data_IF_041539416734
#
_entry.id   IF_041539416734
#
_cell.length_a   1.000
_cell.length_b   1.000
_cell.length_c   1.000
_cell.angle_alpha   90.00
_cell.angle_beta   90.00
_cell.angle_gamma   90.00
#
_symmetry.space_group_name_H-M   'P 1'
#
loop_
_entity.id
_entity.type
_entity.pdbx_description
1 polymer ?
#
# COMPACT_ATOMS: atom_id res chain seq x y z
N UNK A 1 -14.46 -6.20 11.49
CA UNK A 1 -14.22 -4.70 11.08
C UNK A 1 -12.79 -5.02 11.45
N UNK A 2 -12.15 -4.45 10.51
CA UNK A 2 -10.84 -4.92 9.95
C UNK A 2 -10.02 -3.20 10.23
N UNK A 3 -8.70 -2.57 10.77
CA UNK A 3 -8.27 -1.81 10.73
C UNK A 3 -7.38 -2.25 9.30
N UNK A 4 -7.84 -0.73 8.28
CA UNK A 4 -6.58 -0.65 7.33
C UNK A 4 -5.73 0.30 7.52
N UNK A 5 -4.05 0.01 7.33
CA UNK A 5 -3.21 1.05 7.37
C UNK A 5 -2.46 1.00 6.60
N UNK A 6 -1.50 2.10 6.30
CA UNK A 6 -0.47 2.75 5.10
C UNK A 6 0.84 2.86 5.61
N UNK A 7 1.89 2.28 5.01
CA UNK A 7 2.95 2.72 5.02
C UNK A 7 3.34 2.75 3.64
N UNK A 8 4.65 3.45 3.57
CA UNK A 8 5.46 4.00 2.11
C UNK A 8 6.22 3.01 1.58
N UNK A 9 5.78 1.23 1.72
CA UNK A 9 6.54 0.64 1.08
C UNK A 9 5.18 -0.48 0.69
N UNK A 10 4.19 -0.83 1.61
CA UNK A 10 2.56 -1.46 2.18
C UNK A 10 1.47 -0.75 2.74
N UNK A 11 0.55 -1.70 2.29
CA UNK A 11 -0.95 -1.21 2.96
C UNK A 11 -0.81 -2.61 3.72
N UNK A 12 -1.48 -2.46 4.95
CA UNK A 12 -1.48 -3.34 5.82
C UNK A 12 -3.15 -3.61 6.65
N UNK A 13 -3.30 -4.93 6.81
CA UNK A 13 -4.90 -5.25 7.53
C UNK A 13 -4.17 -5.62 8.89
N UNK A 14 -5.56 -5.14 9.82
CA UNK A 14 -5.03 -5.66 11.22
C UNK A 14 -6.34 -6.18 12.17
N UNK A 15 -6.50 -7.10 12.45
CA UNK A 15 -7.68 -7.18 13.51
C UNK A 15 -7.23 -6.42 15.16
N UNK A 16 -8.74 -5.20 14.89
CA UNK A 16 -8.25 -3.87 16.18
C UNK A 16 -8.24 -4.89 17.36
N UNK A 17 -8.57 -6.36 17.50
CA UNK A 17 -9.22 -7.00 19.19
C UNK A 17 -7.84 -7.32 18.92
N UNK A 18 -7.46 -8.37 18.52
CA UNK A 18 -6.04 -8.76 19.13
C UNK A 18 -4.63 -8.14 18.81
N UNK A 19 -5.05 -7.11 17.97
CA UNK A 19 -3.48 -6.37 17.46
C UNK A 19 -2.74 -7.52 16.00
N UNK A 20 -3.41 -8.77 15.60
CA UNK A 20 -2.74 -9.18 15.24
C UNK A 20 -2.87 -8.79 13.62
N UNK A 21 -1.73 -8.87 13.02
CA UNK A 21 -1.72 -8.60 11.32
C UNK A 21 -2.24 -9.48 10.69
N UNK A 22 -3.28 -9.63 9.86
CA UNK A 22 -3.79 -10.34 8.99
C UNK A 22 -3.64 -10.40 7.49
N UNK A 23 -3.05 -9.67 6.86
CA UNK A 23 -2.55 -9.20 5.47
C UNK A 23 -1.71 -7.99 5.54
N UNK A 24 -0.71 -7.97 4.23
CA UNK A 24 0.13 -6.86 3.90
C UNK A 24 0.45 -7.05 2.75
N UNK A 25 -0.16 -5.86 1.99
CA UNK A 25 0.30 -5.67 -0.05
C UNK A 25 1.38 -4.91 0.31
N UNK A 26 2.24 -5.66 -0.60
CA UNK A 26 3.60 -4.43 -0.91
C UNK A 26 3.17 -3.61 -1.77
N UNK A 27 3.91 -3.13 -2.44
CA UNK A 27 3.81 -1.66 -3.31
C UNK A 27 4.82 -2.33 -4.25
N UNK A 28 4.32 -2.11 -5.62
CA UNK A 28 5.24 -2.80 -6.60
C UNK A 28 4.83 -1.80 -8.10
N UNK A 29 5.45 -2.09 -8.72
CA UNK A 29 5.37 -1.31 -10.09
C UNK A 29 3.82 -1.51 -10.54
N UNK A 30 2.97 -2.08 -9.90
CA UNK A 30 1.37 -2.30 -10.96
C UNK A 30 0.84 -2.22 -9.81
N UNK A 31 1.32 -1.45 -8.24
CA UNK A 31 0.41 -0.84 -7.34
C UNK A 31 -0.66 -0.17 -7.82
N UNK A 32 -1.90 -0.04 -7.28
CA UNK A 32 -2.96 0.87 -7.90
C UNK A 32 -4.22 0.64 -6.83
N UNK A 33 -4.44 1.65 -6.51
CA UNK A 33 -5.71 1.71 -5.76
C UNK A 33 -6.92 3.02 -6.89
N UNK A 34 -8.12 2.41 -6.39
CA UNK A 34 -9.38 3.29 -6.90
C UNK A 34 -10.11 2.97 -6.39
N UNK A 35 -11.23 3.63 -6.17
CA UNK A 35 -13.04 4.15 -5.65
C UNK A 35 -13.92 4.33 -6.68
N UNK A 36 -14.81 2.87 -5.71
CA UNK A 36 -16.38 3.25 -6.54
C UNK A 36 -17.35 2.73 -5.34
N UNK A 37 -18.14 4.03 -5.46
CA UNK A 37 -19.15 4.11 -4.27
C UNK A 37 -18.36 3.85 -2.71
N UNK A 38 -19.01 2.86 -1.95
CA UNK A 38 -18.24 3.34 -0.29
C UNK A 38 -16.81 1.85 -0.71
N UNK A 39 -16.78 1.67 -1.79
CA UNK A 39 -15.65 0.64 -1.79
C UNK A 39 -13.94 1.09 -2.46
N UNK A 40 -13.12 0.60 -2.16
CA UNK A 40 -11.47 0.96 -1.77
C UNK A 40 -11.05 -0.53 -3.00
N UNK A 41 -10.76 -0.32 -3.73
CA UNK A 41 -9.86 -1.52 -4.46
C UNK A 41 -8.55 -0.97 -4.48
N UNK A 42 -7.32 -2.03 -4.17
CA UNK A 42 -6.72 -1.96 -3.96
C UNK A 42 -5.49 -3.51 -4.43
N UNK A 43 -4.58 -3.34 -5.25
CA UNK A 43 -3.71 -4.16 -6.32
C UNK A 43 -2.86 -3.95 -6.31
N UNK A 44 -1.71 -5.14 -6.62
CA UNK A 44 -0.85 -5.00 -6.63
C UNK A 44 -0.16 -6.23 -7.98
N UNK A 45 0.91 -6.66 -8.68
CA UNK A 45 0.95 -7.46 -9.24
C UNK A 45 0.73 -8.91 -9.09
N UNK A 46 0.62 -9.24 -7.48
CA UNK A 46 -0.01 -10.52 -7.33
C UNK A 46 -1.18 -10.77 -6.79
N UNK A 47 -1.65 -10.25 -6.38
CA UNK A 47 -3.29 -9.82 -5.89
C UNK A 47 -4.12 -8.34 -5.88
N UNK A 48 -5.12 -8.73 -5.61
CA UNK A 48 -6.44 -7.57 -5.37
C UNK A 48 -7.34 -7.65 -4.21
N UNK A 49 -7.24 -6.53 -3.69
CA UNK A 49 -8.35 -6.70 -2.35
C UNK A 49 -9.63 -5.52 -2.61
N UNK A 50 -10.57 -5.76 -2.04
CA UNK A 50 -11.55 -4.98 -1.93
C UNK A 50 -12.01 -4.50 -0.84
N UNK A 51 -12.20 -3.51 -0.17
CA UNK A 51 -12.26 -2.79 0.99
C UNK A 51 -13.51 -2.07 0.86
N UNK A 52 -14.70 -2.28 2.00
CA UNK A 52 -15.95 -1.61 2.28
C UNK A 52 -15.72 -0.66 3.25
N UNK A 53 -16.05 0.17 2.79
CA UNK A 53 -15.84 1.43 4.26
C UNK A 53 -17.47 1.71 4.15
N UNK A 54 -17.69 2.45 5.29
CA UNK A 54 -19.29 3.07 6.12
C UNK A 54 -19.93 3.65 4.92
N UNK A 55 -18.79 4.63 4.27
CA UNK A 55 -19.46 5.63 3.72
C UNK A 55 -18.77 5.76 2.41
N UNK A 56 -19.34 6.61 1.19
CA UNK A 56 -18.62 6.79 0.04
C UNK A 56 -17.45 7.97 0.43
N UNK A 57 -17.64 8.84 1.30
CA UNK A 57 -17.02 10.34 1.91
C UNK A 57 -15.68 9.42 2.65
N UNK A 58 -15.38 8.39 3.09
CA UNK A 58 -15.02 7.25 4.32
C UNK A 58 -13.86 6.70 2.86
N UNK A 59 -14.03 5.90 1.62
CA UNK A 59 -13.74 5.55 0.80
C UNK A 59 -12.96 6.69 -0.26
N UNK A 60 -12.97 8.35 -0.47
CA UNK A 60 -12.43 9.41 -1.08
C UNK A 60 -11.44 9.45 -0.19
N UNK A 61 -11.72 9.58 1.28
CA UNK A 61 -10.10 9.78 2.34
C UNK A 61 -9.56 8.96 1.88
N UNK A 62 -9.73 7.76 1.86
CA UNK A 62 -8.52 6.66 1.74
C UNK A 62 -7.96 6.62 0.56
N UNK A 63 -8.73 6.91 -0.77
CA UNK A 63 -8.16 7.46 -1.74
C UNK A 63 -7.48 8.29 -2.21
N UNK A 64 -7.22 9.47 -1.14
CA UNK A 64 -6.48 10.49 -1.18
C UNK A 64 -5.57 10.12 -0.34
N UNK A 65 -5.52 9.93 1.26
CA UNK A 65 -4.52 9.43 1.40
C UNK A 65 -3.37 8.35 1.13
N UNK A 66 -3.72 7.33 0.04
CA UNK A 66 -2.88 7.28 -0.73
C UNK A 66 -2.71 7.57 -1.28
N UNK A 67 -3.07 8.38 -2.57
CA UNK A 67 -1.96 9.67 -3.24
C UNK A 67 -1.68 10.32 -2.29
N UNK A 68 -1.62 10.48 -1.61
CA UNK A 68 -0.82 11.32 -0.65
C UNK A 68 0.65 10.72 -0.56
N UNK A 69 0.54 9.35 0.27
CA UNK A 69 1.91 8.48 0.50
C UNK A 69 2.75 8.25 -1.07
N UNK A 70 1.35 7.53 -1.57
CA UNK A 70 1.82 7.47 -3.21
C UNK A 70 3.04 8.50 -3.93
N UNK A 71 2.62 9.85 -3.79
CA UNK A 71 3.51 10.67 -4.48
C UNK A 71 4.52 11.58 -3.89
N UNK A 72 4.70 11.37 -2.59
CA UNK A 72 5.78 11.56 -1.54
C UNK A 72 6.73 10.75 -0.96
N UNK A 73 6.76 9.37 -0.54
CA UNK A 73 6.95 8.94 -0.07
C UNK A 73 7.78 7.29 -0.80
N UNK A 74 6.48 6.79 -1.47
CA UNK A 74 6.61 5.57 -2.36
C UNK A 74 7.24 5.18 -3.42
N UNK A 75 7.41 6.17 -4.52
CA UNK A 75 8.04 6.27 -5.76
C UNK A 75 9.01 5.35 -6.25
N UNK A 76 9.80 5.21 -5.47
CA UNK A 76 11.22 4.16 -5.31
C UNK A 76 10.47 2.84 -5.44
N UNK A 77 9.67 2.06 -4.43
CA UNK A 77 8.87 0.97 -4.56
C UNK A 77 8.18 1.06 -5.75
N UNK A 78 7.67 1.83 -6.87
CA UNK A 78 6.59 1.97 -7.59
C UNK A 78 7.23 1.75 -9.19
N UNK A 79 8.34 1.74 -9.02
CA UNK A 79 9.47 2.24 -10.36
C UNK A 79 10.14 1.01 -10.29
N UNK A 80 10.73 0.80 -11.27
CA UNK A 80 11.66 -0.40 -11.84
C UNK A 80 12.66 0.28 -10.97
N UNK A 81 13.44 -0.76 -10.44
CA UNK A 81 14.75 -0.59 -9.21
C UNK A 81 15.88 -0.79 -10.65
N UNK A 82 17.22 -0.20 -10.49
CA UNK A 82 18.39 -0.63 -10.98
C UNK A 82 18.47 -1.95 -11.07
N UNK A 83 18.99 -2.69 -12.04
CA UNK A 83 18.92 -4.36 -12.30
C UNK A 83 18.57 -5.25 -12.10
N UNK A 84 16.45 -4.58 -11.73
CA UNK A 84 15.40 -5.64 -11.30
C UNK A 84 15.64 -5.75 -9.88
N UNK A 85 16.41 -5.38 -9.64
CA UNK A 85 16.00 -5.05 -8.13
C UNK A 85 14.58 -4.95 -7.31
N UNK A 86 14.43 -5.93 -6.42
CA UNK A 86 13.14 -6.30 -5.73
C UNK A 86 13.23 -4.35 -4.60
N UNK A 87 14.06 -3.99 -4.39
CA UNK A 87 14.66 -3.51 -3.13
C UNK A 87 15.07 -2.03 -3.55
N UNK A 88 14.48 -0.29 -2.82
CA UNK A 88 15.28 0.56 -3.63
C UNK A 88 16.70 0.61 -3.45
N UNK A 89 17.59 1.74 -3.69
CA UNK A 89 18.89 2.10 -3.11
C UNK A 89 18.21 2.60 -2.33
N UNK A 90 19.18 1.87 -0.96
CA UNK A 90 19.45 2.67 0.86
C UNK A 90 20.98 3.30 0.66
N UNK A 91 20.88 4.72 0.76
CA UNK A 91 22.31 5.50 1.29
C UNK A 91 22.40 5.48 2.33
N UNK A 92 23.90 5.37 2.89
CA UNK A 92 24.49 4.58 3.70
C UNK A 92 24.37 3.60 4.11
N UNK A 93 23.93 2.46 3.36
CA UNK A 93 24.06 1.54 4.10
C UNK A 93 25.23 0.85 3.47
N UNK A 94 25.86 -0.13 4.41
CA UNK A 94 27.26 -0.93 3.84
C UNK A 94 26.31 -2.29 2.94
N UNK A 95 26.72 -2.51 2.05
CA UNK A 95 26.06 -4.28 1.91
C UNK A 95 27.51 -4.93 1.96
N UNK A 96 26.96 -6.28 2.34
CA UNK A 96 27.84 -7.14 2.51
C UNK A 96 27.32 -8.35 1.46
N UNK A 97 28.20 -9.11 0.76
CA UNK A 97 27.71 -9.83 -0.15
C UNK A 97 27.81 -11.37 0.61
#
# INVERSE_FOLDING_TARGET
MKWMFIKENFVGFMDPRSGRVENILLFDRAFRVDTYKNKVFIQNLSRQFHVSCESVEQAQVWLEEFNFVLDRSSKDFMCLNRYGSFAPPRQLTECRW
#
